data_IF_382404430019
#
_entry.id   IF_382404430019
#
_cell.length_a   1.000
_cell.length_b   1.000
_cell.length_c   1.000
_cell.angle_alpha   90.00
_cell.angle_beta   90.00
_cell.angle_gamma   90.00
#
_symmetry.space_group_name_H-M   'P 1'
#
loop_
_entity.id
_entity.type
_entity.pdbx_description
1 polymer ?
#
# COMPACT_ATOMS: atom_id res chain seq x y z
N UNK A 1 -15.76 1.75 -12.82
CA UNK A 1 -14.81 1.52 -12.01
C UNK A 1 -14.80 0.92 -10.49
N UNK A 2 -13.71 -0.61 -10.74
CA UNK A 2 -14.36 -1.35 -9.89
C UNK A 2 -14.19 -0.68 -8.37
N UNK A 3 -14.93 -0.68 -7.31
CA UNK A 3 -14.06 -0.37 -5.77
C UNK A 3 -13.01 -1.86 -5.28
N UNK A 4 -12.20 -1.02 -5.07
CA UNK A 4 -11.33 -2.10 -4.17
C UNK A 4 -10.70 -1.79 -3.09
N UNK A 5 -10.11 -3.27 -2.49
CA UNK A 5 -9.84 -3.31 -0.59
C UNK A 5 -8.09 -2.35 -0.52
N UNK A 6 -7.90 -1.55 -0.40
CA UNK A 6 -6.42 -1.04 0.21
C UNK A 6 -6.01 -1.92 1.23
N UNK A 7 -4.59 -2.02 1.52
CA UNK A 7 -4.70 -2.49 2.96
C UNK A 7 -2.98 -1.97 3.32
N UNK A 8 -2.70 -1.35 4.74
CA UNK A 8 -1.41 -0.62 4.61
C UNK A 8 -1.38 -1.03 6.00
N UNK A 9 -0.15 -1.62 6.22
CA UNK A 9 0.77 -2.05 6.98
C UNK A 9 2.13 -1.36 7.69
N UNK A 10 1.46 -0.49 8.43
CA UNK A 10 2.35 0.66 9.11
C UNK A 10 3.66 0.26 9.96
N UNK A 11 4.93 0.12 9.12
CA UNK A 11 6.22 0.41 10.29
C UNK A 11 7.18 1.44 9.91
N UNK A 12 8.24 1.27 10.70
CA UNK A 12 8.95 2.54 11.66
C UNK A 12 9.95 2.86 9.88
N UNK A 13 10.48 2.11 9.49
CA UNK A 13 11.03 2.19 8.28
C UNK A 13 10.21 2.10 6.76
N UNK A 14 9.62 0.92 6.87
CA UNK A 14 8.14 1.30 5.22
C UNK A 14 6.82 0.66 6.06
N UNK A 15 6.36 1.51 5.11
CA UNK A 15 5.18 0.86 4.60
C UNK A 15 4.70 -0.26 3.95
N UNK A 16 4.00 -1.50 4.61
CA UNK A 16 3.40 -2.62 3.50
C UNK A 16 2.36 -2.10 2.54
N UNK A 17 2.10 -2.58 1.49
CA UNK A 17 0.90 -1.86 0.73
C UNK A 17 0.46 -3.51 -0.03
N UNK A 18 -0.83 -3.44 -0.42
CA UNK A 18 -1.48 -4.73 -0.78
C UNK A 18 -3.10 -4.11 -1.65
N UNK A 19 -3.30 -4.61 -2.64
CA UNK A 19 -4.58 -4.36 -3.02
C UNK A 19 -5.19 -5.74 -3.31
N UNK A 20 -6.15 -5.46 -2.80
CA UNK A 20 -7.71 -7.03 -3.37
C UNK A 20 -7.55 -7.32 -4.83
N UNK A 21 -7.65 -8.22 -4.74
CA UNK A 21 -8.03 -8.81 -6.24
C UNK A 21 -9.35 -8.29 -6.60
N UNK A 22 -9.73 -8.41 -8.09
CA UNK A 22 -10.83 -8.09 -8.56
C UNK A 22 -12.51 -9.20 -7.79
N UNK A 23 -12.13 -9.89 -7.39
CA UNK A 23 -12.97 -10.99 -6.43
C UNK A 23 -13.03 -10.29 -4.94
N UNK A 24 -11.85 -9.29 -4.99
CA UNK A 24 -11.88 -8.93 -3.02
C UNK A 24 -11.37 -10.67 -2.37
N UNK A 25 -10.66 -11.66 -2.76
CA UNK A 25 -10.43 -12.85 -2.50
C UNK A 25 -9.10 -12.34 -1.88
N UNK A 26 -8.33 -12.24 -2.76
CA UNK A 26 -7.14 -12.11 -2.73
C UNK A 26 -5.74 -11.21 -2.25
N UNK A 27 -5.31 -10.58 -1.19
CA UNK A 27 -4.44 -9.57 -0.87
C UNK A 27 -3.29 -9.80 -2.54
N UNK A 28 -3.24 -8.56 -3.37
CA UNK A 28 -2.20 -8.66 -3.97
C UNK A 28 -0.99 -7.48 -3.89
N UNK A 29 0.61 -8.15 -3.51
CA UNK A 29 1.30 -7.16 -2.64
C UNK A 29 1.68 -6.25 -3.55
N UNK A 30 1.91 -4.94 -3.59
CA UNK A 30 2.45 -4.12 -4.05
C UNK A 30 3.99 -3.32 -3.53
N UNK A 31 4.44 -2.71 -4.00
CA UNK A 31 5.28 -1.97 -4.00
C UNK A 31 5.61 -1.24 -2.46
N UNK A 32 6.31 -1.25 -1.60
CA UNK A 32 6.03 -0.83 -0.38
C UNK A 32 6.02 0.77 -0.15
N UNK A 33 5.74 1.82 0.56
CA UNK A 33 6.14 3.24 0.57
C UNK A 33 7.04 3.18 1.60
N UNK A 34 8.45 4.24 1.48
CA UNK A 34 8.49 4.94 2.67
C UNK A 34 8.19 5.33 4.09
N UNK A 35 8.68 4.72 5.14
CA UNK A 35 8.06 5.45 6.15
C UNK A 35 7.36 7.18 6.47
N UNK A 36 8.86 7.30 6.06
CA UNK A 36 8.90 9.23 6.10
C UNK A 36 9.27 9.14 4.52
N UNK A 37 8.28 10.46 4.59
CA UNK A 37 8.46 11.17 2.68
C UNK A 37 10.10 11.10 2.30
N UNK A 38 10.45 10.93 1.03
CA UNK A 38 11.30 11.29 0.50
C UNK A 38 11.46 12.85 0.82
N UNK A 39 12.60 13.35 1.21
CA UNK A 39 13.06 14.75 1.53
C UNK A 39 11.83 15.12 0.95
N UNK A 40 11.09 16.68 1.85
CA UNK A 40 10.21 17.11 1.63
C UNK A 40 10.18 17.77 -0.06
N UNK A 41 9.65 17.66 -1.48
CA UNK A 41 9.66 18.61 -2.28
C UNK A 41 9.29 20.27 -1.71
N UNK A 42 10.07 21.09 -2.02
CA UNK A 42 10.17 22.19 -1.42
C UNK A 42 9.32 23.28 -2.49
#
# INVERSE_FOLDING_TARGET
MSTRILALDHGTVRIGVAISDDMLMIAQPEPYVPAEPPEAIE
#
